data_IF_164205159632
#
_entry.id   IF_164205159632
#
_cell.length_a   1.000
_cell.length_b   1.000
_cell.length_c   1.000
_cell.angle_alpha   90.00
_cell.angle_beta   90.00
_cell.angle_gamma   90.00
#
_symmetry.space_group_name_H-M   'P 1'
#
loop_
_entity.id
_entity.type
_entity.pdbx_description
1 polymer ?
#
# COMPACT_ATOMS: atom_id res chain seq x y z
N UNK A 1 -5.17 0.68 10.85
CA UNK A 1 -4.55 -0.17 9.59
C UNK A 1 -5.52 -1.29 9.26
N UNK A 2 -5.49 -1.83 7.79
CA UNK A 2 -6.49 -2.60 8.23
C UNK A 2 -5.86 -4.23 7.80
N UNK A 3 -5.02 -4.49 8.27
CA UNK A 3 -4.42 -6.01 8.36
C UNK A 3 -4.88 -6.48 7.46
N UNK A 4 -4.60 -6.09 6.25
CA UNK A 4 -5.29 -7.27 4.99
C UNK A 4 -4.10 -7.45 4.21
N UNK A 5 -4.25 -9.33 4.07
CA UNK A 5 -3.55 -10.08 3.41
C UNK A 5 -3.93 -10.45 1.96
N UNK A 6 -2.94 -10.55 1.20
CA UNK A 6 -3.05 -11.70 -0.19
C UNK A 6 -2.42 -12.50 0.25
N UNK A 7 -3.66 -14.10 -0.55
CA UNK A 7 -2.84 -15.26 0.11
C UNK A 7 -3.45 -16.37 -1.53
N UNK A 8 -2.24 -16.50 -1.98
CA UNK A 8 -2.15 -17.18 -3.13
C UNK A 8 -1.43 -18.84 -3.20
N UNK A 9 -2.62 -19.57 -3.54
CA UNK A 9 -2.45 -20.39 -3.42
C UNK A 9 -1.90 -21.77 -4.82
N UNK A 10 -1.30 -21.98 -4.61
CA UNK A 10 -0.45 -22.88 -5.86
C UNK A 10 -1.15 -23.92 -6.50
N UNK A 11 -1.30 -24.17 -7.84
CA UNK A 11 -1.65 -24.95 -8.31
C UNK A 11 -0.87 -25.66 -8.61
N UNK A 12 -1.01 -26.87 -9.69
CA UNK A 12 0.07 -28.43 -10.27
C UNK A 12 0.54 -27.52 -11.50
N UNK A 13 -0.28 -26.33 -12.12
CA UNK A 13 0.19 -25.81 -13.41
C UNK A 13 1.31 -25.12 -13.21
N UNK A 14 1.63 -24.86 -11.66
CA UNK A 14 2.36 -23.86 -11.17
C UNK A 14 1.71 -22.26 -11.37
N UNK A 15 0.63 -21.82 -11.65
CA UNK A 15 -0.74 -20.66 -11.45
C UNK A 15 -0.62 -20.88 -10.08
N UNK A 16 -1.46 -19.53 -9.55
CA UNK A 16 -1.70 -19.28 -8.35
C UNK A 16 -3.32 -18.61 -8.57
N UNK A 17 -4.20 -19.16 -7.22
CA UNK A 17 -5.43 -18.93 -6.98
C UNK A 17 -5.12 -17.75 -5.96
N UNK A 18 -6.03 -16.78 -6.28
CA UNK A 18 -5.60 -15.42 -5.23
C UNK A 18 -7.12 -15.39 -4.14
N UNK A 19 -6.80 -15.54 -2.62
CA UNK A 19 -7.72 -14.88 -1.63
C UNK A 19 -7.21 -14.04 -0.99
N UNK A 20 -8.67 -13.27 -0.17
CA UNK A 20 -8.45 -12.39 0.54
C UNK A 20 -8.24 -12.50 2.42
N UNK A 21 -7.62 -12.05 3.22
CA UNK A 21 -7.75 -12.01 4.71
C UNK A 21 -7.92 -11.14 5.02
N UNK A 22 -8.78 -10.92 5.79
CA UNK A 22 -8.84 -9.27 6.53
C UNK A 22 -8.21 -9.11 7.67
N UNK A 23 -7.85 -10.06 8.39
CA UNK A 23 -6.80 -9.88 9.36
C UNK A 23 -5.15 -11.10 9.37
N UNK A 24 -4.78 -10.95 7.77
CA UNK A 24 -4.03 -11.67 7.51
C UNK A 24 -2.60 -10.89 7.36
N UNK A 25 -2.47 -9.36 7.39
CA UNK A 25 -1.11 -8.78 7.63
C UNK A 25 -1.03 -8.67 9.32
N UNK A 26 -1.53 -8.46 10.11
CA UNK A 26 -1.58 -7.96 11.97
C UNK A 26 -0.32 -8.84 12.10
N UNK A 27 0.26 -10.08 12.13
CA UNK A 27 1.32 -10.47 12.77
C UNK A 27 1.90 -11.16 12.19
N UNK A 28 1.90 -11.58 10.86
CA UNK A 28 2.41 -12.82 10.31
C UNK A 28 2.08 -14.11 10.68
N UNK A 29 1.32 -14.25 11.76
CA UNK A 29 0.46 -15.40 12.50
C UNK A 29 -0.07 -16.12 11.48
N UNK A 30 -1.07 -15.74 10.33
CA UNK A 30 -1.64 -16.44 9.45
C UNK A 30 -0.93 -18.01 8.56
N UNK A 31 0.26 -17.16 8.75
CA UNK A 31 1.32 -18.73 7.95
C UNK A 31 1.37 -19.76 8.49
N UNK A 32 1.17 -19.92 10.18
CA UNK A 32 1.17 -20.71 10.56
C UNK A 32 -0.59 -21.47 10.94
N UNK A 33 -0.83 -20.49 10.45
CA UNK A 33 -2.30 -21.27 10.34
C UNK A 33 -2.71 -21.90 9.49
N UNK A 34 -2.31 -21.59 8.05
CA UNK A 34 -2.57 -22.07 6.98
C UNK A 34 -1.92 -23.42 6.91
N UNK A 35 -2.29 -24.87 7.12
CA UNK A 35 -2.00 -25.80 7.05
C UNK A 35 -2.75 -27.18 5.87
N UNK A 36 -2.59 -28.18 5.71
CA UNK A 36 -3.07 -29.05 5.03
C UNK A 36 -4.27 -29.43 5.53
N UNK A 37 -4.01 -29.57 6.87
CA UNK A 37 -5.53 -29.67 8.15
C UNK A 37 -6.67 -28.44 7.75
N UNK A 38 -6.15 -27.19 7.65
CA UNK A 38 -6.68 -26.17 7.77
C UNK A 38 -6.40 -25.09 6.73
N UNK A 39 -6.50 -25.33 5.49
CA UNK A 39 -5.99 -25.10 4.43
C UNK A 39 -6.03 -23.41 4.17
N UNK A 40 -7.56 -22.83 5.02
CA UNK A 40 -8.16 -22.01 4.59
C UNK A 40 -8.15 -21.29 5.77
N UNK A 41 -7.23 -21.60 7.10
CA UNK A 41 -6.96 -20.86 8.58
C UNK A 41 -8.12 -20.74 9.27
N UNK A 42 -8.74 -21.62 9.31
CA UNK A 42 -10.11 -22.25 10.09
C UNK A 42 -11.44 -21.08 9.93
N UNK A 43 -10.95 -20.25 8.27
CA UNK A 43 -12.19 -19.46 7.84
C UNK A 43 -11.53 -18.10 7.80
N UNK A 44 -10.50 -17.54 8.13
CA UNK A 44 -9.64 -16.61 8.29
C UNK A 44 -9.17 -16.40 7.00
N UNK A 45 -8.93 -16.97 6.20
CA UNK A 45 -8.85 -16.81 4.39
C UNK A 45 -10.11 -16.74 3.66
N UNK A 46 -10.62 -16.15 3.03
CA UNK A 46 -11.95 -16.52 2.63
C UNK A 46 -12.16 -17.24 1.65
N UNK A 47 -13.23 -17.68 1.47
CA UNK A 47 -13.45 -19.50 0.33
C UNK A 47 -13.54 -18.79 -0.43
N UNK A 48 -14.13 -17.25 -1.07
CA UNK A 48 -14.24 -16.61 -2.17
C UNK A 48 -12.67 -16.25 -3.07
N UNK A 49 -12.51 -16.78 -4.21
CA UNK A 49 -11.53 -16.29 -5.44
C UNK A 49 -11.40 -15.03 -5.54
N UNK A 50 -10.95 -14.38 -5.32
CA UNK A 50 -9.97 -13.11 -5.79
C UNK A 50 -9.95 -13.24 -7.58
N UNK A 51 -8.57 -13.85 -8.08
CA UNK A 51 -8.32 -14.40 -8.79
C UNK A 51 -8.11 -15.58 -9.43
N UNK A 52 -8.30 -16.56 -10.47
CA UNK A 52 -7.68 -17.49 -10.49
C UNK A 52 -6.53 -17.30 -11.88
N UNK A 53 -5.61 -18.69 -11.18
CA UNK A 53 -4.56 -19.16 -12.65
C UNK A 53 -3.85 -17.77 -12.78
N UNK A 54 -3.18 -17.10 -11.65
CA UNK A 54 -2.43 -16.24 -11.96
C UNK A 54 -1.27 -16.57 -11.96
N UNK A 55 -0.05 -15.41 -12.78
CA UNK A 55 1.19 -15.95 -12.76
C UNK A 55 2.12 -15.55 -11.87
N UNK A 56 3.30 -16.21 -10.88
CA UNK A 56 3.82 -15.26 -9.41
C UNK A 56 4.09 -13.84 -9.76
N UNK A 57 4.31 -13.24 -11.09
CA UNK A 57 5.10 -11.84 -11.37
C UNK A 57 3.98 -11.63 -11.46
N UNK A 58 2.48 -11.58 -11.84
CA UNK A 58 1.24 -11.07 -12.23
C UNK A 58 0.68 -10.92 -10.87
N UNK A 59 0.67 -11.59 -9.80
CA UNK A 59 0.29 -10.95 -8.43
C UNK A 59 0.68 -9.64 -7.87
N UNK A 60 2.18 -9.45 -8.22
CA UNK A 60 2.83 -8.07 -7.57
C UNK A 60 2.28 -7.03 -8.22
N UNK A 61 2.19 -7.33 -9.82
CA UNK A 61 2.31 -6.20 -10.64
C UNK A 61 0.52 -5.90 -10.68
N UNK A 62 -0.12 -6.79 -10.74
CA UNK A 62 -1.60 -6.73 -11.02
C UNK A 62 -2.66 -7.01 -9.32
N UNK A 63 -1.97 -7.33 -8.92
CA UNK A 63 -3.41 -7.65 -7.05
C UNK A 63 -2.66 -7.50 -6.06
N UNK A 64 -1.67 -7.25 -5.85
CA UNK A 64 -0.98 -6.78 -4.22
C UNK A 64 -0.70 -5.39 -4.80
N UNK A 65 -2.14 -4.42 -4.16
CA UNK A 65 -2.24 -2.82 -3.46
C UNK A 65 -1.33 -2.99 -2.59
N UNK A 66 -0.12 -2.37 -2.74
CA UNK A 66 0.59 -2.03 -1.09
C UNK A 66 0.37 -0.88 -0.36
N UNK A 67 -0.68 0.31 -0.93
CA UNK A 67 -1.74 0.85 -0.34
C UNK A 67 -2.61 -0.40 0.87
N UNK A 68 -2.99 -0.76 0.17
CA UNK A 68 -4.14 -1.92 0.87
C UNK A 68 -3.67 -3.09 1.56
N UNK A 69 -2.82 -3.88 1.06
CA UNK A 69 -2.39 -5.32 1.30
C UNK A 69 -1.18 -5.10 2.63
N UNK A 70 -0.69 -5.41 3.51
CA UNK A 70 -0.15 -5.62 4.74
C UNK A 70 0.87 -6.99 4.36
N UNK A 71 0.86 -8.08 4.03
CA UNK A 71 1.23 -9.04 3.77
C UNK A 71 0.92 -9.95 2.55
N UNK A 72 1.52 -10.58 2.22
CA UNK A 72 1.37 -11.75 0.96
C UNK A 72 1.71 -12.83 1.43
N UNK A 73 1.22 -14.14 1.47
CA UNK A 73 1.28 -15.65 1.79
C UNK A 73 1.22 -16.27 0.35
N UNK A 74 2.84 -17.13 0.41
CA UNK A 74 2.51 -17.90 -1.04
C UNK A 74 2.20 -19.50 -0.10
N UNK A 75 1.30 -20.15 -0.65
CA UNK A 75 1.15 -21.54 -0.19
C UNK A 75 1.39 -22.59 -1.45
N UNK A 76 2.31 -22.96 -1.32
CA UNK A 76 2.66 -24.72 -2.14
C UNK A 76 2.14 -25.75 -1.63
N UNK A 77 0.56 -26.17 -1.95
CA UNK A 77 -0.23 -27.63 -1.79
C UNK A 77 0.74 -28.26 -2.11
N UNK A 78 1.85 -29.02 -1.55
CA UNK A 78 2.86 -30.52 -1.90
C UNK A 78 2.82 -31.32 -1.01
N UNK A 79 3.88 -32.17 -0.78
CA UNK A 79 3.75 -33.01 0.23
C UNK A 79 4.37 -32.86 1.34
N UNK A 80 5.13 -31.76 1.78
CA UNK A 80 5.24 -30.68 2.97
C UNK A 80 4.61 -29.68 3.28
N UNK A 81 3.94 -29.07 2.33
CA UNK A 81 2.78 -28.33 2.53
C UNK A 81 3.34 -26.46 2.88
N UNK A 82 4.03 -26.13 1.82
CA UNK A 82 4.84 -24.96 2.39
C UNK A 82 4.11 -23.55 2.55
N UNK A 83 4.15 -22.92 3.16
CA UNK A 83 4.13 -21.23 3.37
C UNK A 83 4.81 -20.16 3.38
N UNK A 84 5.35 -19.66 2.40
CA UNK A 84 6.23 -18.61 2.81
C UNK A 84 5.30 -17.13 2.87
N UNK A 85 5.67 -16.48 3.86
CA UNK A 85 5.46 -15.12 4.13
C UNK A 85 5.61 -14.21 4.08
N UNK A 86 5.45 -12.94 3.39
CA UNK A 86 5.79 -12.09 2.51
C UNK A 86 5.36 -10.65 3.66
N UNK A 87 6.20 -9.91 4.67
CA UNK A 87 5.98 -8.28 4.84
C UNK A 87 5.85 -6.91 3.53
N UNK A 88 4.48 -6.53 3.48
CA UNK A 88 4.18 -5.76 2.20
C UNK A 88 4.79 -4.33 2.62
N UNK A 89 5.66 -3.66 1.61
CA UNK A 89 6.17 -2.65 2.18
C UNK A 89 5.69 -1.09 0.95
N UNK A 90 5.02 -0.68 1.40
CA UNK A 90 4.77 0.77 0.39
C UNK A 90 5.65 1.86 0.28
N UNK A 91 6.11 2.01 -1.13
CA UNK A 91 7.19 2.75 -1.04
C UNK A 91 7.61 4.50 -1.36
N UNK A 92 5.65 4.48 -1.04
CA UNK A 92 6.00 6.18 -1.29
C UNK A 92 5.17 6.86 -0.42
N UNK A 93 4.68 8.18 -0.62
CA UNK A 93 4.94 9.10 0.83
C UNK A 93 3.47 10.53 0.15
N UNK A 94 2.80 9.38 -0.96
CA UNK A 94 1.72 10.23 -1.93
C UNK A 94 0.19 9.98 -1.66
N UNK A 95 -0.42 9.96 -1.94
CA UNK A 95 -2.35 9.64 -1.98
C UNK A 95 -2.62 7.96 -2.44
N UNK A 96 -1.72 7.40 -3.20
CA UNK A 96 -1.54 6.48 -4.01
C UNK A 96 -1.56 6.32 -5.31
N UNK A 97 -2.02 7.53 -5.66
CA UNK A 97 -1.90 8.25 -7.53
C UNK A 97 -0.16 8.03 -8.04
N UNK A 98 0.40 7.95 -7.12
CA UNK A 98 2.26 8.01 -7.78
C UNK A 98 2.42 6.70 -7.72
N UNK A 99 2.46 6.38 -8.95
CA UNK A 99 3.12 4.96 -9.22
C UNK A 99 3.21 3.39 -8.62
N UNK A 100 2.17 3.22 -7.75
CA UNK A 100 2.05 2.19 -7.37
C UNK A 100 3.18 1.14 -6.67
N UNK A 101 4.20 1.95 -6.35
CA UNK A 101 5.38 1.49 -5.95
C UNK A 101 5.78 0.87 -4.50
N UNK A 102 5.54 -0.46 -4.49
CA UNK A 102 5.82 -1.61 -3.66
C UNK A 102 7.16 -2.30 -3.64
N UNK A 103 7.05 -3.00 -2.28
CA UNK A 103 8.21 -4.34 -1.64
C UNK A 103 7.80 -5.37 -1.45
N UNK A 104 8.22 -6.44 -1.78
CA UNK A 104 7.93 -7.76 -0.82
C UNK A 104 8.80 -7.94 0.34
N UNK A 105 9.38 -8.49 1.34
CA UNK A 105 10.44 -8.54 2.35
C UNK A 105 9.82 -9.77 2.72
N UNK A 106 10.65 -11.49 2.64
CA UNK A 106 10.01 -12.31 3.14
C UNK A 106 10.25 -12.52 5.13
N UNK A 107 9.64 -12.84 5.39
CA UNK A 107 9.68 -13.00 6.69
C UNK A 107 9.34 -14.25 7.41
N UNK A 108 10.16 -15.07 8.32
CA UNK A 108 10.26 -16.17 8.96
C UNK A 108 9.37 -15.69 10.32
N UNK A 109 8.17 -16.00 10.58
CA UNK A 109 7.32 -15.98 11.86
C UNK A 109 7.45 -14.37 12.05
N UNK A 110 6.39 -14.46 13.43
CA UNK A 110 5.90 -13.33 13.98
C UNK A 110 7.32 -11.91 14.39
N UNK A 111 8.46 -12.46 14.95
CA UNK A 111 8.96 -11.45 15.05
C UNK A 111 10.11 -10.89 14.29
N UNK A 112 10.46 -11.99 12.86
CA UNK A 112 10.87 -11.39 11.78
C UNK A 112 9.82 -10.60 11.17
N UNK A 113 8.47 -10.01 11.28
CA UNK A 113 7.79 -9.94 11.18
C UNK A 113 7.57 -8.62 11.80
N UNK A 114 7.59 -8.63 13.24
CA UNK A 114 8.00 -7.44 13.44
C UNK A 114 9.36 -6.63 13.31
N UNK A 115 10.17 -6.99 13.25
CA UNK A 115 11.39 -6.37 13.16
C UNK A 115 11.29 -5.90 11.85
N UNK A 116 11.18 -6.22 10.81
CA UNK A 116 10.51 -5.67 9.05
C UNK A 116 10.02 -3.87 9.39
N UNK A 117 8.48 -4.36 10.01
CA UNK A 117 7.83 -3.31 10.05
C UNK A 117 8.30 -2.49 11.18
N UNK A 118 8.78 -2.56 12.28
CA UNK A 118 9.74 -1.59 12.69
C UNK A 118 10.95 -0.93 12.06
N UNK A 119 11.47 -1.84 11.53
CA UNK A 119 12.50 -0.97 10.64
C UNK A 119 12.25 -0.33 9.43
N UNK A 120 11.12 -0.46 8.86
CA UNK A 120 10.64 -0.42 7.78
C UNK A 120 9.44 1.13 8.37
N UNK A 121 8.93 1.06 8.88
CA UNK A 121 7.86 2.36 9.79
C UNK A 121 9.10 3.49 10.30
N UNK A 122 10.12 2.96 10.65
CA UNK A 122 11.25 3.92 11.57
C UNK A 122 11.34 5.01 10.32
N UNK A 123 12.06 4.07 9.22
CA UNK A 123 12.84 4.43 7.99
C UNK A 123 12.36 5.57 7.71
N UNK A 124 11.04 5.12 7.04
CA UNK A 124 9.98 5.50 6.40
C UNK A 124 9.35 7.12 6.91
N UNK A 125 9.10 7.35 8.00
CA UNK A 125 9.06 7.95 9.21
C UNK A 125 10.29 9.01 9.19
N UNK A 126 11.40 8.83 9.05
CA UNK A 126 12.61 9.52 9.48
C UNK A 126 12.75 10.57 8.14
N UNK A 127 12.43 9.72 6.78
CA UNK A 127 12.67 10.18 5.41
C UNK A 127 11.81 10.87 4.96
N UNK A 128 10.25 10.73 5.70
CA UNK A 128 9.09 11.55 5.57
C UNK A 128 9.49 12.99 6.09
N UNK A 129 10.18 13.42 7.63
CA UNK A 129 10.42 14.31 8.10
C UNK A 129 11.55 14.89 7.22
N UNK A 130 12.45 14.23 6.53
CA UNK A 130 13.50 14.90 5.60
C UNK A 130 12.73 15.45 4.27
N UNK A 131 11.77 15.10 3.82
CA UNK A 131 10.91 15.21 3.24
C UNK A 131 10.53 16.76 3.16
N UNK A 132 9.71 16.95 4.49
CA UNK A 132 8.85 18.05 4.86
C UNK A 132 9.81 18.85 5.31
N UNK A 133 11.07 19.06 5.57
CA UNK A 133 12.02 19.73 6.24
C UNK A 133 12.59 20.24 3.97
N UNK A 134 12.17 19.71 3.29
CA UNK A 134 13.11 19.96 2.69
C UNK A 134 14.50 19.62 1.88
N UNK A 135 15.01 18.60 3.19
CA UNK A 135 16.32 18.13 2.66
C UNK A 135 16.73 16.97 1.90
N UNK A 136 15.26 16.52 1.38
CA UNK A 136 15.28 15.60 0.52
C UNK A 136 13.84 15.76 -0.24
N UNK A 137 14.44 14.98 -1.54
CA UNK A 137 13.10 15.07 -2.25
C UNK A 137 12.79 13.60 -2.31
N UNK A 138 11.22 13.60 -2.96
CA UNK A 138 10.62 12.59 -2.38
C UNK A 138 11.22 11.38 -3.23
N UNK A 139 10.81 11.68 -4.63
CA UNK A 139 12.14 10.79 -5.34
C UNK A 139 12.83 9.92 -4.89
N UNK A 140 14.16 10.76 -4.15
CA UNK A 140 15.40 10.62 -3.51
C UNK A 140 15.25 9.66 -2.54
N UNK A 141 13.87 10.22 -1.61
CA UNK A 141 13.84 9.45 -0.48
C UNK A 141 12.82 8.00 -0.79
N UNK A 142 12.48 7.80 -1.76
CA UNK A 142 12.11 6.43 -2.65
C UNK A 142 13.12 5.58 -2.59
N UNK A 143 14.11 6.01 -3.87
CA UNK A 143 15.48 5.62 -4.44
C UNK A 143 16.30 5.37 -3.15
N UNK A 144 16.44 5.92 -1.98
CA UNK A 144 17.01 5.70 -0.83
C UNK A 144 16.29 4.13 0.04
N UNK A 145 15.01 3.98 -0.03
CA UNK A 145 14.14 3.08 0.74
C UNK A 145 14.48 1.71 0.01
N UNK A 146 14.42 1.86 -1.55
CA UNK A 146 14.62 0.79 -2.66
C UNK A 146 15.74 0.02 -2.17
N UNK A 147 16.62 0.83 -2.47
CA UNK A 147 18.19 0.73 -1.96
C UNK A 147 17.80 -0.38 -0.45
N UNK A 148 17.56 0.25 0.50
CA UNK A 148 17.69 -0.58 1.50
C UNK A 148 17.08 -1.59 1.80
N UNK A 149 15.49 -1.62 1.24
CA UNK A 149 15.04 -2.75 0.93
C UNK A 149 15.98 -3.68 0.28
N UNK A 150 16.37 -4.05 -1.09
CA UNK A 150 17.51 -4.64 -1.45
C UNK A 150 18.35 -4.77 -1.14
N UNK A 151 19.44 -4.65 -0.15
CA UNK A 151 20.36 -4.33 0.35
C UNK A 151 20.52 -4.93 1.81
N UNK A 152 19.64 -4.41 2.65
CA UNK A 152 19.89 -4.83 4.12
C UNK A 152 18.75 -5.97 4.17
N UNK A 153 17.81 -5.73 3.87
CA UNK A 153 16.70 -7.20 4.12
C UNK A 153 16.19 -7.98 3.06
N UNK A 154 16.83 -8.03 1.41
CA UNK A 154 16.95 -8.75 0.21
C UNK A 154 15.43 -8.92 -0.16
N UNK A 155 15.13 -7.58 -0.08
CA UNK A 155 13.33 -7.15 -0.59
C UNK A 155 13.03 -7.64 -2.04
N UNK A 156 12.33 -7.60 -2.67
CA UNK A 156 11.87 -7.65 -4.19
C UNK A 156 10.94 -6.45 -3.99
N UNK A 157 11.61 -5.52 -4.72
CA UNK A 157 10.78 -4.15 -5.53
C UNK A 157 9.64 -4.73 -6.50
N UNK A 158 8.78 -3.98 -6.40
CA UNK A 158 8.16 -4.14 -7.93
C UNK A 158 6.74 -2.83 -8.37
N UNK A 159 6.37 -3.18 -9.06
CA UNK A 159 5.10 -1.60 -9.38
C UNK A 159 3.83 -2.27 -9.51
N UNK A 160 2.91 -2.00 -8.85
CA UNK A 160 1.60 -1.80 -8.93
C UNK A 160 1.20 -1.05 -9.94
N UNK A 161 0.50 -2.14 -11.48
CA UNK A 161 -0.23 -1.67 -12.21
C UNK A 161 -1.93 -1.52 -12.08
N UNK A 162 -2.49 -2.40 -10.96
CA UNK A 162 -3.74 -3.02 -11.06
C UNK A 162 -3.94 -3.91 -12.10
N UNK A 163 -5.11 -4.63 -11.98
CA UNK A 163 -5.52 -5.47 -13.13
C UNK A 163 -5.82 -4.64 -14.70
N UNK A 164 -5.93 -3.71 -14.37
CA UNK A 164 -6.81 -2.86 -15.64
C UNK A 164 -5.97 -2.50 -16.19
N UNK A 165 -4.62 -2.45 -16.63
CA UNK A 165 -3.60 -1.83 -16.99
C UNK A 165 -3.07 -2.46 -17.99
N UNK A 166 -4.22 -3.62 -18.47
CA UNK A 166 -3.43 -4.51 -19.50
C UNK A 166 -4.38 -3.21 -21.17
N UNK A 167 -5.10 -2.72 -20.74
CA UNK A 167 -5.91 -2.07 -22.15
C UNK A 167 -6.19 -0.30 -21.85
N UNK A 168 -5.24 0.49 -21.48
CA UNK A 168 -5.44 2.23 -21.81
C UNK A 168 -4.16 2.39 -22.53
N UNK A 169 -4.71 2.50 -23.78
CA UNK A 169 -3.74 3.29 -25.13
C UNK A 169 -4.33 5.00 -25.04
N UNK A 170 -4.33 5.49 -23.94
CA UNK A 170 -4.37 6.86 -23.88
C UNK A 170 -3.24 7.87 -23.61
N UNK A 171 -2.38 8.37 -24.62
CA UNK A 171 -0.69 8.93 -24.55
C UNK A 171 -1.45 10.22 -23.26
N UNK A 172 -0.18 9.60 -22.05
CA UNK A 172 -0.82 10.24 -20.92
C UNK A 172 0.07 11.69 -21.82
N UNK A 173 -0.60 13.12 -21.15
CA UNK A 173 -0.07 14.36 -20.95
C UNK A 173 0.42 15.02 -19.91
N UNK A 174 1.88 14.83 -19.56
CA UNK A 174 2.29 15.43 -18.26
C UNK A 174 1.61 16.84 -18.00
N UNK A 175 1.04 16.78 -16.49
CA UNK A 175 0.61 18.39 -15.83
C UNK A 175 2.02 19.19 -16.15
N UNK A 176 2.19 20.16 -16.51
CA UNK A 176 3.28 20.76 -16.03
C UNK A 176 3.64 21.24 -14.91
N UNK A 177 4.63 21.68 -14.56
CA UNK A 177 5.42 21.99 -13.30
C UNK A 177 4.64 23.18 -13.30
N UNK A 178 3.61 23.24 -12.05
CA UNK A 178 3.24 24.96 -11.75
C UNK A 178 4.72 24.79 -10.43
N UNK A 179 5.68 25.76 -10.38
CA UNK A 179 6.26 26.68 -8.83
C UNK A 179 5.44 27.54 -8.14
N UNK A 180 5.28 27.32 -7.04
CA UNK A 180 4.34 28.42 -5.77
C UNK A 180 5.53 29.78 -6.57
N UNK A 181 4.20 30.79 -6.58
CA UNK A 181 5.43 31.74 -6.98
C UNK A 181 4.84 32.20 -5.68
N UNK A 182 5.83 33.75 -5.39
CA UNK A 182 5.72 34.09 -4.25
C UNK A 182 5.04 35.83 -4.64
N UNK A 183 3.46 35.70 -3.45
CA UNK A 183 3.30 37.01 -3.46
C UNK A 183 1.84 37.34 -3.92
N UNK A 184 1.08 38.66 -3.91
CA UNK A 184 1.98 39.74 -3.22
C UNK A 184 0.74 40.12 -1.62
N UNK A 185 1.15 40.76 -0.66
CA UNK A 185 0.25 41.07 -0.05
C UNK A 185 -0.55 41.46 -0.13
N UNK A 186 -2.03 41.67 0.55
CA UNK A 186 -3.24 42.56 0.44
C UNK A 186 -3.19 43.13 1.36
N UNK A 187 -2.93 44.83 1.31
CA UNK A 187 -3.86 46.05 2.26
C UNK A 187 -4.96 45.93 2.66
N UNK A 188 -5.21 45.78 3.82
CA UNK A 188 -6.49 46.87 4.37
C UNK A 188 -7.06 47.51 3.30
N UNK A 189 -8.44 47.42 3.18
CA UNK A 189 -9.40 48.81 3.08
C UNK A 189 -10.98 48.23 4.13
N UNK A 190 -10.88 49.16 4.26
CA UNK A 190 -12.20 49.80 5.39
C UNK A 190 -13.36 49.94 3.89
N UNK A 191 -14.68 49.63 4.23
CA UNK A 191 -16.32 49.97 4.03
C UNK A 191 -16.77 49.10 4.13
N UNK A 192 -17.78 49.05 5.08
CA UNK A 192 -18.93 49.85 5.21
C UNK A 192 -20.59 49.46 4.99
N UNK A 193 -20.83 48.69 6.30
CA UNK A 193 -22.46 48.10 6.24
C UNK A 193 -23.39 49.27 6.65
N UNK A 194 -24.29 49.62 5.88
CA UNK A 194 -25.46 50.48 5.56
C UNK A 194 -26.38 49.79 6.04
N UNK A 195 -27.18 49.80 7.58
CA UNK A 195 -28.46 49.94 7.33
C UNK A 195 -29.78 48.74 6.59
N UNK A 196 -30.18 47.85 7.53
CA UNK A 196 -31.48 47.67 7.07
C UNK A 196 -32.28 47.13 8.80
N UNK A 197 -33.21 47.93 8.78
CA UNK A 197 -33.76 48.17 10.32
C UNK A 197 -35.20 47.20 10.02
N UNK A 198 -35.50 46.57 11.11
CA UNK A 198 -36.53 46.26 11.44
C UNK A 198 -37.60 46.48 12.36
N UNK A 199 -38.62 47.07 11.71
CA UNK A 199 -39.60 47.52 12.23
C UNK A 199 -40.40 46.38 13.43
N UNK A 200 -40.50 47.69 14.50
CA UNK A 200 -41.86 47.17 15.71
C UNK A 200 -42.72 47.65 15.78
N UNK A 201 -43.91 46.96 15.24
CA UNK A 201 -45.11 47.23 16.28
C UNK A 201 -46.22 46.93 15.53
N UNK A 202 -46.56 46.68 16.69
CA UNK A 202 -48.50 45.95 16.31
C UNK A 202 -49.39 45.25 15.93
N UNK A 203 -49.75 43.92 16.75
CA UNK A 203 -51.30 43.65 16.43
C UNK A 203 -52.49 43.65 17.59
N UNK A 204 -53.66 43.53 17.14
CA UNK A 204 -54.40 43.98 18.49
C UNK A 204 -54.60 43.01 19.84
#
# INVERSE_FOLDING_TARGET
>A
MGHRALVAYRRPDRLYDLRYSHWGGEDGSLGERISAETPLASGAVNADLLADSIARDRILTNFLDPCIYEALYLVAPGAEYDVAAYHVCWLEWGDGRDGGRGAIIAVDGEAADRRVRTWFRATKTALADLIEMGALSRRAAQTYLEARVCEDEDGTVYTYTGADDAASTEPYTPTADRWLEDGPHRETDHDGWDSNGENWDDRP
#
